data_IF_040915617277
#
_entry.id   IF_040915617277
#
_cell.length_a   1.000
_cell.length_b   1.000
_cell.length_c   1.000
_cell.angle_alpha   90.00
_cell.angle_beta   90.00
_cell.angle_gamma   90.00
#
_symmetry.space_group_name_H-M   'P 1'
#
loop_
_entity.id
_entity.type
_entity.pdbx_description
1 polymer ?
#
# COMPACT_ATOMS: atom_id res chain seq x y z
N UNK A 1 10.67 54.86 -6.00
CA UNK A 1 9.20 54.13 -5.55
C UNK A 1 8.77 52.79 -6.24
N UNK A 2 8.69 52.77 -7.05
CA UNK A 2 8.17 51.91 -8.31
C UNK A 2 9.61 50.70 -8.51
N UNK A 3 10.72 50.73 -8.69
CA UNK A 3 11.70 49.73 -8.36
C UNK A 3 12.09 48.68 -7.18
N UNK A 4 11.76 49.66 -5.86
CA UNK A 4 11.65 48.86 -4.45
C UNK A 4 10.50 47.82 -4.93
N UNK A 5 9.41 47.40 -5.56
CA UNK A 5 8.66 47.19 -6.03
C UNK A 5 9.09 45.73 -6.78
N UNK A 6 9.77 46.00 -7.59
CA UNK A 6 10.16 45.20 -8.49
C UNK A 6 11.35 43.94 -7.91
N UNK A 7 12.16 44.94 -7.35
CA UNK A 7 13.34 43.97 -6.42
C UNK A 7 12.68 42.57 -5.37
N UNK A 8 11.26 43.44 -4.31
CA UNK A 8 10.77 42.58 -3.44
C UNK A 8 9.46 41.09 -4.54
N UNK A 9 9.12 41.28 -5.64
CA UNK A 9 8.80 40.40 -6.45
C UNK A 9 10.11 39.51 -6.89
N UNK A 10 10.49 39.83 -7.46
CA UNK A 10 12.10 38.85 -7.94
C UNK A 10 12.48 38.17 -6.87
N UNK A 11 12.56 38.78 -5.84
CA UNK A 11 13.00 38.03 -4.30
C UNK A 11 11.46 36.98 -3.73
N UNK A 12 10.50 37.38 -3.76
CA UNK A 12 9.41 35.97 -3.83
C UNK A 12 9.46 34.95 -4.49
N UNK A 13 9.57 35.35 -5.67
CA UNK A 13 9.92 34.15 -7.19
C UNK A 13 10.65 33.40 -6.69
N UNK A 14 11.81 33.51 -6.19
CA UNK A 14 12.75 32.82 -6.01
C UNK A 14 12.74 31.57 -4.50
N UNK A 15 11.68 32.07 -3.99
CA UNK A 15 11.49 31.49 -2.55
C UNK A 15 10.42 30.36 -3.28
N UNK A 16 9.75 30.76 -3.88
CA UNK A 16 8.55 29.80 -4.65
C UNK A 16 9.05 28.21 -5.26
N UNK A 17 10.18 28.78 -6.32
CA UNK A 17 10.63 27.70 -6.96
C UNK A 17 11.55 26.90 -5.53
N UNK A 18 11.93 27.47 -4.43
CA UNK A 18 12.53 26.41 -3.69
C UNK A 18 11.36 25.18 -2.63
N UNK A 19 10.27 26.41 -2.60
CA UNK A 19 9.46 25.56 -2.36
C UNK A 19 8.67 24.53 -3.41
N UNK A 20 8.67 24.30 -4.52
CA UNK A 20 9.14 22.94 -5.18
C UNK A 20 9.93 21.67 -4.74
N UNK A 21 11.07 22.33 -4.95
CA UNK A 21 12.17 20.92 -4.24
C UNK A 21 11.63 20.39 -3.21
N UNK A 22 11.05 20.65 -1.98
CA UNK A 22 10.74 20.25 -1.04
C UNK A 22 9.26 19.41 -1.37
N UNK A 23 8.55 19.50 -2.13
CA UNK A 23 7.58 18.34 -2.60
C UNK A 23 8.49 17.13 -3.26
N UNK A 24 9.78 17.20 -3.69
CA UNK A 24 10.53 16.14 -4.79
C UNK A 24 10.74 15.35 -3.45
N UNK A 25 11.62 16.44 -2.45
CA UNK A 25 12.50 15.38 -1.45
C UNK A 25 10.85 14.56 -0.45
N UNK A 26 10.23 15.00 0.02
CA UNK A 26 8.86 14.16 0.38
C UNK A 26 8.56 13.07 -0.52
N UNK A 27 8.86 13.12 -1.96
CA UNK A 27 8.44 11.98 -2.52
C UNK A 27 9.57 10.77 -2.61
N UNK A 28 10.55 11.08 -2.99
CA UNK A 28 11.75 10.03 -2.78
C UNK A 28 11.65 9.83 -1.16
N UNK A 29 11.45 9.99 -0.11
CA UNK A 29 11.91 9.76 1.45
C UNK A 29 10.67 8.89 1.49
N UNK A 30 9.65 8.66 1.02
CA UNK A 30 8.04 7.78 1.18
C UNK A 30 8.71 6.85 0.00
N UNK A 31 9.24 7.17 -1.04
CA UNK A 31 9.41 6.13 -2.23
C UNK A 31 10.67 4.94 -0.89
N UNK A 32 11.84 5.63 -0.83
CA UNK A 32 12.72 4.54 -0.07
C UNK A 32 11.98 3.85 1.14
N UNK A 33 11.32 4.67 1.90
CA UNK A 33 10.47 4.34 3.20
C UNK A 33 9.62 2.70 2.63
N UNK A 34 9.45 2.83 1.50
CA UNK A 34 8.19 1.91 1.20
C UNK A 34 9.03 0.45 0.51
N UNK A 35 10.05 1.31 -0.11
CA UNK A 35 10.97 0.10 -0.55
C UNK A 35 12.01 -0.93 0.31
N UNK A 36 12.25 0.04 1.43
CA UNK A 36 12.93 -0.39 2.84
C UNK A 36 11.80 -1.26 3.48
N UNK A 37 10.37 -0.81 3.87
CA UNK A 37 9.67 -2.12 4.18
C UNK A 37 9.37 -3.23 3.27
N UNK A 38 9.55 -2.96 1.87
CA UNK A 38 9.34 -3.97 0.76
C UNK A 38 10.41 -5.29 1.31
N UNK A 39 11.46 -4.67 1.08
CA UNK A 39 12.77 -5.15 1.24
C UNK A 39 12.87 -5.84 2.75
N UNK A 40 12.98 -5.31 4.40
CA UNK A 40 12.69 -6.04 4.97
C UNK A 40 11.61 -7.14 5.19
N UNK A 41 10.11 -7.26 4.54
CA UNK A 41 9.41 -8.10 4.39
C UNK A 41 9.81 -9.20 4.03
N UNK A 42 10.51 -8.86 2.57
CA UNK A 42 11.13 -9.81 1.89
C UNK A 42 11.94 -10.99 2.51
N UNK A 43 13.20 -9.98 3.37
CA UNK A 43 14.31 -10.80 4.42
C UNK A 43 13.98 -11.59 5.29
N UNK A 44 12.56 -10.71 6.04
CA UNK A 44 11.75 -11.99 7.19
C UNK A 44 11.06 -12.62 6.85
N UNK A 45 10.57 -12.78 5.49
CA UNK A 45 9.33 -13.88 5.03
C UNK A 45 10.54 -14.90 4.24
N UNK A 46 11.63 -14.92 3.87
CA UNK A 46 12.48 -15.45 3.09
C UNK A 46 13.10 -16.94 4.60
N UNK A 47 13.87 -15.49 5.68
CA UNK A 47 14.31 -16.21 6.64
C UNK A 47 13.25 -17.25 7.04
N UNK A 48 12.19 -16.78 6.93
CA UNK A 48 11.21 -17.64 8.32
C UNK A 48 10.79 -18.90 7.70
N UNK A 49 10.99 -18.79 5.87
CA UNK A 49 10.95 -20.02 4.76
C UNK A 49 11.85 -20.90 4.70
N UNK A 50 12.98 -19.81 4.75
CA UNK A 50 13.81 -21.19 4.73
C UNK A 50 14.35 -22.14 6.35
N UNK A 51 13.80 -21.20 7.05
CA UNK A 51 14.13 -21.85 8.35
C UNK A 51 12.61 -22.74 8.33
N UNK A 52 11.75 -22.52 7.91
CA UNK A 52 10.83 -23.39 8.03
C UNK A 52 11.06 -25.03 7.61
N UNK A 53 11.71 -24.67 6.21
CA UNK A 53 11.91 -25.76 4.93
C UNK A 53 13.22 -26.74 5.62
N UNK A 54 14.08 -26.10 6.47
CA UNK A 54 15.41 -26.81 6.69
C UNK A 54 15.15 -27.89 8.17
N UNK A 55 13.63 -27.13 8.84
CA UNK A 55 12.93 -28.21 9.62
C UNK A 55 12.40 -28.85 9.63
N UNK A 56 11.72 -29.29 8.59
CA UNK A 56 11.24 -30.18 7.67
C UNK A 56 12.31 -30.93 6.56
N UNK A 57 13.60 -30.62 6.43
CA UNK A 57 14.23 -31.90 5.68
C UNK A 57 15.15 -32.25 6.12
N UNK A 58 15.68 -33.65 6.04
CA UNK A 58 16.52 -34.36 6.59
C UNK A 58 17.90 -33.81 6.51
N UNK A 59 19.23 -34.01 7.46
CA UNK A 59 20.29 -33.54 7.86
C UNK A 59 20.84 -33.86 6.36
N UNK A 60 21.95 -32.90 5.43
CA UNK A 60 22.33 -32.97 4.48
C UNK A 60 21.85 -32.80 3.42
N UNK A 61 20.21 -32.05 3.42
CA UNK A 61 19.69 -31.29 2.26
C UNK A 61 19.24 -29.80 2.88
N UNK A 62 20.13 -28.77 3.31
CA UNK A 62 19.73 -27.71 4.04
C UNK A 62 19.81 -26.90 2.68
N UNK A 63 19.17 -25.80 2.49
CA UNK A 63 18.86 -25.05 1.47
C UNK A 63 19.44 -24.03 1.84
N UNK A 64 20.62 -23.11 0.85
CA UNK A 64 21.60 -22.29 1.04
C UNK A 64 20.97 -21.03 1.56
N UNK A 65 21.65 -20.26 2.83
CA UNK A 65 20.77 -19.23 2.92
C UNK A 65 20.53 -18.17 1.70
N UNK A 66 21.61 -17.91 0.44
CA UNK A 66 21.76 -17.52 -0.87
C UNK A 66 20.06 -17.72 -1.05
N UNK A 67 19.30 -18.52 -1.13
CA UNK A 67 17.85 -18.74 -1.69
C UNK A 67 17.18 -17.97 -0.68
N UNK A 68 17.31 -17.48 0.32
CA UNK A 68 16.33 -17.07 1.41
C UNK A 68 15.84 -15.62 0.97
N UNK A 69 16.71 -14.82 -0.09
CA UNK A 69 15.92 -13.41 -0.73
C UNK A 69 15.08 -13.32 -1.74
N UNK A 70 15.86 -14.61 -2.96
CA UNK A 70 14.41 -14.69 -3.78
C UNK A 70 13.38 -15.18 -3.67
N UNK A 71 13.69 -16.25 -2.35
CA UNK A 71 12.73 -17.33 -2.21
C UNK A 71 11.54 -16.33 -1.08
N UNK A 72 12.24 -14.85 -0.25
CA UNK A 72 11.45 -13.80 0.76
C UNK A 72 10.28 -13.48 -0.70
N UNK A 73 11.24 -13.06 -1.82
CA UNK A 73 10.59 -11.57 -2.97
C UNK A 73 8.87 -13.24 -3.55
N UNK A 74 9.04 -13.88 -3.29
CA UNK A 74 8.27 -14.73 -3.82
C UNK A 74 7.29 -15.53 -3.22
N UNK A 75 7.39 -15.55 -2.04
CA UNK A 75 6.43 -15.49 -0.34
C UNK A 75 5.76 -14.41 0.00
N UNK A 76 6.85 -13.12 -0.15
CA UNK A 76 5.53 -11.84 -0.33
C UNK A 76 4.92 -11.71 -1.33
N UNK A 77 5.32 -12.01 -2.97
CA UNK A 77 4.29 -12.00 -3.60
C UNK A 77 2.94 -12.79 -3.24
N UNK A 78 3.54 -14.23 -3.19
CA UNK A 78 2.27 -14.87 -3.03
C UNK A 78 1.32 -14.80 -1.77
N UNK A 79 1.46 -13.85 -0.24
CA UNK A 79 1.02 -13.28 0.33
C UNK A 79 0.20 -12.21 -0.39
N UNK A 80 0.94 -11.48 -1.00
CA UNK A 80 0.19 -10.57 -1.63
C UNK A 80 -0.73 -10.83 -2.41
N UNK A 81 -0.73 -11.86 -3.10
CA UNK A 81 -1.87 -12.22 -4.30
C UNK A 81 -2.91 -12.93 -3.27
N UNK A 82 -2.52 -13.48 -2.47
CA UNK A 82 -3.35 -14.16 -1.25
C UNK A 82 -4.53 -12.95 -0.87
N UNK A 83 -3.74 -12.59 -0.24
CA UNK A 83 -4.57 -10.70 0.15
C UNK A 83 -5.59 -10.44 -0.64
N UNK A 84 -5.28 -10.10 -2.01
CA UNK A 84 -5.55 -9.21 -2.77
C UNK A 84 -6.90 -10.19 -3.69
N UNK A 85 -6.52 -11.75 -4.18
CA UNK A 85 -7.50 -12.60 -3.61
C UNK A 85 -8.94 -12.93 -3.26
N UNK A 86 -8.46 -12.58 -1.66
CA UNK A 86 -9.76 -12.50 -0.55
C UNK A 86 -10.17 -11.58 -0.56
N UNK A 87 -9.69 -10.04 -0.66
CA UNK A 87 -10.49 -8.90 -0.60
C UNK A 87 -11.34 -8.66 -2.10
N UNK A 88 -11.10 -9.37 -3.40
CA UNK A 88 -12.26 -9.64 -4.29
C UNK A 88 -13.60 -10.20 -3.62
N UNK A 89 -13.17 -11.56 -3.29
CA UNK A 89 -14.16 -12.42 -2.48
C UNK A 89 -14.88 -11.12 -1.61
N UNK A 90 -14.55 -11.09 -1.04
CA UNK A 90 -15.10 -10.18 0.02
C UNK A 90 -15.57 -8.46 -0.31
N UNK A 91 -15.18 -8.55 -1.49
CA UNK A 91 -15.80 -6.93 -1.84
C UNK A 91 -17.05 -7.61 -2.89
N UNK A 92 -16.88 -8.80 -3.52
CA UNK A 92 -18.42 -9.11 -4.10
C UNK A 92 -19.74 -9.10 -2.88
N UNK A 93 -19.43 -9.98 -1.27
CA UNK A 93 -19.92 -9.82 -0.56
C UNK A 93 -20.48 -8.25 0.49
N UNK A 94 -19.43 -7.44 0.36
CA UNK A 94 -19.76 -6.78 0.77
C UNK A 94 -20.87 -5.56 -0.38
N UNK A 95 -20.86 -5.80 -1.53
CA UNK A 95 -21.72 -5.05 -2.87
C UNK A 95 -23.00 -5.47 -2.39
N UNK A 96 -22.90 -7.01 -2.26
CA UNK A 96 -24.45 -7.61 -1.61
C UNK A 96 -25.22 -6.99 -1.02
N UNK A 97 -24.62 -6.72 0.24
CA UNK A 97 -24.85 -6.83 1.60
C UNK A 97 -25.57 -4.91 1.55
N UNK A 98 -24.30 -4.31 0.64
CA UNK A 98 -24.78 -2.57 0.21
C UNK A 98 -26.02 -2.49 -0.45
N UNK A 99 -26.26 -3.44 -1.63
CA UNK A 99 -27.52 -3.71 -2.80
C UNK A 99 -28.66 -4.20 -1.66
N UNK A 100 -28.59 -5.06 -1.01
CA UNK A 100 -29.45 -5.33 -0.04
C UNK A 100 -30.32 -3.73 0.87
N UNK A 101 -29.07 -3.62 1.67
CA UNK A 101 -29.22 -1.92 2.73
C UNK A 101 -29.70 -1.32 2.15
N UNK A 102 -29.58 -0.79 0.42
CA UNK A 102 -30.00 -0.01 -0.21
C UNK A 102 -31.63 0.01 -1.02
N UNK A 103 -32.05 -1.47 -1.17
CA UNK A 103 -33.35 -2.12 -1.33
C UNK A 103 -33.91 -1.78 0.05
N UNK A 104 -33.66 -1.97 0.82
CA UNK A 104 -34.72 -1.72 2.19
C UNK A 104 -34.71 -0.55 2.35
N UNK A 105 -33.88 0.29 2.24
CA UNK A 105 -33.87 1.84 2.88
C UNK A 105 -34.81 2.59 1.55
N UNK A 106 -34.89 1.63 0.30
CA UNK A 106 -35.51 2.51 -0.51
C UNK A 106 -37.45 1.86 -0.48
N UNK A 107 -37.06 0.67 0.00
CA UNK A 107 -38.67 0.30 0.34
C UNK A 107 -39.46 0.86 1.86
N UNK A 108 -38.51 1.34 2.86
CA UNK A 108 -38.96 1.83 3.81
C UNK A 108 -39.16 3.16 3.62
N UNK A 109 -38.55 3.90 2.56
CA UNK A 109 -38.98 5.46 2.08
C UNK A 109 -39.70 5.56 1.50
N UNK A 110 -40.68 4.22 1.12
CA UNK A 110 -41.64 4.20 0.07
C UNK A 110 -42.85 4.31 0.82
N UNK A 111 -42.83 2.96 1.72
CA UNK A 111 -43.76 3.15 3.06
C UNK A 111 -44.41 3.82 3.71
N UNK A 112 -43.40 4.91 4.41
CA UNK A 112 -42.95 5.77 4.76
C UNK A 112 -44.09 7.10 4.19
N UNK A 113 -43.28 7.07 3.03
CA UNK A 113 -44.02 8.52 2.14
C UNK A 113 -46.11 7.71 1.75
N UNK A 114 -46.42 6.88 1.61
CA UNK A 114 -47.50 6.17 1.67
C UNK A 114 -48.17 6.42 3.03
N UNK A 115 -47.16 6.61 3.59
CA UNK A 115 -48.52 6.67 5.47
C UNK A 115 -48.68 5.20 5.72
N UNK A 116 -48.31 4.19 5.18
CA UNK A 116 -48.66 2.94 6.23
C UNK A 116 -47.75 2.16 6.61
#
# INVERSE_FOLDING_TARGET
MRWAMALLVVFTSWTALAQTGDQVAGGEEIGDKILSFIQTAAELLGQGLVNLINRILPPGHEISADLEIPLGYLGLLTVVLLLFGMLEAARKVIWIVVGVGWALMVVRIILEALRI
#
